data_IF_995483386800
#
_entry.id   IF_995483386800
#
_cell.length_a   1.000
_cell.length_b   1.000
_cell.length_c   1.000
_cell.angle_alpha   90.00
_cell.angle_beta   90.00
_cell.angle_gamma   90.00
#
_symmetry.space_group_name_H-M   'P 1'
#
loop_
_entity.id
_entity.type
_entity.pdbx_description
1 polymer ?
#
# COMPACT_ATOMS: atom_id res chain seq x y z
N UNK A 1 -40.36 1.50 -1.05
CA UNK A 1 -39.57 0.77 -1.17
C UNK A 1 -38.48 1.36 -0.53
N UNK A 2 -37.66 0.57 0.44
CA UNK A 2 -36.52 1.20 1.28
C UNK A 2 -35.58 1.02 0.40
N UNK A 3 -34.56 1.61 -0.35
CA UNK A 3 -33.52 1.64 -1.16
C UNK A 3 -32.47 1.70 -0.22
N UNK A 4 -32.12 1.11 0.79
CA UNK A 4 -30.62 0.86 0.95
C UNK A 4 -29.89 0.69 -0.08
N UNK A 5 -29.46 2.43 -0.09
CA UNK A 5 -27.90 2.93 -0.62
C UNK A 5 -26.94 1.94 -0.27
N UNK A 6 -26.97 0.98 -0.71
CA UNK A 6 -25.79 -0.10 0.06
C UNK A 6 -23.95 0.46 -1.04
N UNK A 7 -23.38 1.11 0.60
CA UNK A 7 -22.21 1.97 0.00
C UNK A 7 -21.28 0.55 -0.40
N UNK A 8 -20.90 1.26 -1.33
CA UNK A 8 -19.83 0.48 -1.72
C UNK A 8 -18.80 0.68 -0.76
N UNK A 9 -17.98 -0.79 -0.56
CA UNK A 9 -16.74 -0.56 0.24
C UNK A 9 -15.57 -1.23 0.13
N UNK A 10 -14.40 -0.05 0.41
CA UNK A 10 -13.01 0.09 0.13
C UNK A 10 -12.22 -0.70 1.24
N UNK A 11 -11.48 -1.87 0.97
CA UNK A 11 -10.75 -1.78 1.96
C UNK A 11 -9.19 -2.24 1.28
N UNK A 12 -8.25 -1.34 1.83
CA UNK A 12 -6.68 -1.49 2.01
C UNK A 12 -5.82 -2.40 3.17
N UNK A 13 -5.29 -3.35 2.31
CA UNK A 13 -4.47 -4.36 3.13
C UNK A 13 -3.14 -4.36 2.99
N UNK A 14 -2.10 -4.58 4.25
CA UNK A 14 -0.81 -4.27 3.97
C UNK A 14 -0.27 -5.24 5.04
N UNK A 15 0.62 -6.20 4.67
CA UNK A 15 1.52 -6.63 6.06
C UNK A 15 2.62 -6.28 6.37
N UNK A 16 3.34 -5.72 7.25
CA UNK A 16 3.94 -4.85 8.01
C UNK A 16 5.47 -5.40 8.59
N UNK A 17 6.30 -5.34 9.02
CA UNK A 17 7.16 -5.75 9.91
C UNK A 17 8.14 -4.87 10.26
N UNK A 18 8.29 -4.37 11.84
CA UNK A 18 8.53 -3.40 11.77
C UNK A 18 8.64 -2.16 11.16
N UNK A 19 7.43 -1.53 11.06
CA UNK A 19 7.33 -0.04 10.22
C UNK A 19 6.21 1.09 10.99
N UNK A 20 6.91 0.54 13.14
CA UNK A 20 6.41 1.75 14.03
C UNK A 20 6.11 3.44 13.87
N UNK A 21 7.39 3.15 12.90
CA UNK A 21 7.45 4.74 12.93
C UNK A 21 6.77 5.44 11.34
N UNK A 22 5.55 4.84 10.77
CA UNK A 22 5.11 5.07 9.48
C UNK A 22 3.78 4.91 9.48
N UNK A 23 3.53 3.66 10.35
CA UNK A 23 2.12 3.44 10.24
C UNK A 23 0.85 4.45 10.60
N UNK A 24 1.60 5.70 11.31
CA UNK A 24 0.41 6.27 11.94
C UNK A 24 0.20 7.28 10.32
N UNK A 25 1.16 8.09 9.87
CA UNK A 25 1.08 8.31 8.88
C UNK A 25 0.56 7.76 7.45
N UNK A 26 0.57 6.09 7.64
CA UNK A 26 0.25 5.45 6.07
C UNK A 26 -1.05 5.25 6.57
N UNK A 27 -1.93 5.24 7.35
CA UNK A 27 -2.98 4.94 7.67
C UNK A 27 -3.74 6.28 8.10
N UNK A 28 -3.71 7.51 8.47
CA UNK A 28 -3.84 8.51 8.43
C UNK A 28 -3.95 9.15 6.81
N UNK A 29 -3.10 8.90 5.88
CA UNK A 29 -3.45 8.83 4.11
C UNK A 29 -4.27 8.54 3.75
N UNK A 30 -4.45 6.71 4.26
CA UNK A 30 -5.29 6.13 3.65
C UNK A 30 -6.69 5.82 3.90
N UNK A 31 -6.90 6.64 5.21
CA UNK A 31 -8.30 7.28 5.73
C UNK A 31 -8.53 8.84 4.70
N UNK A 32 -7.55 9.36 4.83
CA UNK A 32 -7.75 11.07 4.48
C UNK A 32 -8.44 11.11 3.23
N UNK A 33 -7.89 9.68 2.06
CA UNK A 33 -8.48 9.69 0.71
C UNK A 33 -9.61 8.94 0.26
N UNK A 34 -10.26 8.64 1.92
CA UNK A 34 -11.32 8.00 1.76
C UNK A 34 -11.69 6.03 1.38
N UNK A 35 -10.73 5.46 1.68
CA UNK A 35 -10.72 4.11 2.22
C UNK A 35 -11.70 3.63 3.39
N UNK A 36 -12.39 2.90 3.29
CA UNK A 36 -13.78 2.53 4.22
C UNK A 36 -12.98 1.40 5.37
N UNK A 37 -12.29 1.02 5.19
CA UNK A 37 -11.52 -0.14 5.77
C UNK A 37 -9.74 -0.30 5.63
N UNK A 38 -8.95 -0.39 6.72
CA UNK A 38 -7.89 -0.44 6.79
C UNK A 38 -7.15 -1.50 7.23
N UNK A 39 -6.72 -2.62 7.15
CA UNK A 39 -6.30 -3.76 7.57
C UNK A 39 -4.84 -4.22 7.39
N UNK A 40 -4.27 -4.68 8.86
CA UNK A 40 -2.92 -4.49 8.96
C UNK A 40 -2.81 -5.83 9.80
N UNK A 41 -2.02 -6.68 8.42
CA UNK A 41 -0.86 -8.00 9.03
C UNK A 41 0.19 -7.65 9.92
N UNK A 42 0.35 -7.90 11.13
CA UNK A 42 1.71 -7.71 11.82
C UNK A 42 2.55 -8.94 11.55
N UNK A 43 3.67 -8.76 10.31
CA UNK A 43 4.73 -10.06 10.60
C UNK A 43 5.71 -10.09 11.83
N UNK A 44 5.10 -10.07 12.75
CA UNK A 44 6.18 -10.48 13.78
C UNK A 44 7.11 -9.32 14.09
N UNK A 45 6.65 -8.18 14.39
CA UNK A 45 7.23 -6.87 14.70
C UNK A 45 7.87 -6.84 15.87
N UNK A 46 8.63 -6.25 15.99
CA UNK A 46 9.78 -6.46 17.39
C UNK A 46 9.69 -4.70 18.04
N UNK A 47 9.95 -3.74 16.86
CA UNK A 47 9.59 -2.93 17.75
C UNK A 47 8.16 -2.50 18.17
N UNK A 48 7.61 -1.00 18.41
CA UNK A 48 6.39 -0.44 18.65
C UNK A 48 5.34 -0.67 17.33
N UNK A 49 5.70 -1.02 16.35
CA UNK A 49 4.44 -1.71 15.40
C UNK A 49 3.22 -2.49 16.09
N UNK A 50 3.48 -3.58 16.82
CA UNK A 50 1.95 -4.30 17.26
C UNK A 50 1.59 -3.75 17.94
N UNK A 51 2.42 -2.63 19.00
CA UNK A 51 1.24 -1.99 19.93
C UNK A 51 0.60 -0.65 19.88
N UNK A 52 1.12 -0.31 18.40
CA UNK A 52 0.49 0.83 18.03
C UNK A 52 -0.75 0.49 17.44
N UNK A 53 -0.51 -0.36 16.56
CA UNK A 53 -1.34 -1.95 15.66
C UNK A 53 -2.63 -1.77 16.82
N UNK A 54 -2.76 -2.40 17.67
CA UNK A 54 -3.91 -3.15 18.65
C UNK A 54 -4.54 -1.61 19.34
N UNK A 55 -3.45 -0.35 19.41
CA UNK A 55 -4.48 0.65 20.01
C UNK A 55 -5.52 1.71 19.06
N UNK A 56 -4.94 1.29 17.59
CA UNK A 56 -5.93 1.67 16.45
C UNK A 56 -6.67 0.95 16.59
N UNK A 57 -6.62 -0.41 16.88
CA UNK A 57 -8.06 -1.19 16.58
C UNK A 57 -8.66 -1.28 17.78
N UNK A 58 -8.24 -1.22 19.23
CA UNK A 58 -8.71 -1.20 20.05
C UNK A 58 -9.77 0.24 19.39
N UNK A 59 -9.81 1.20 19.52
CA UNK A 59 -9.97 2.75 18.65
C UNK A 59 -10.99 2.75 17.74
N UNK A 60 -10.94 1.46 16.92
CA UNK A 60 -11.91 1.18 15.70
C UNK A 60 -11.22 1.88 14.76
N UNK A 61 -10.08 1.98 14.52
CA UNK A 61 -9.71 2.66 13.67
C UNK A 61 -9.57 2.36 12.29
N UNK A 62 -8.60 0.39 12.23
CA UNK A 62 -7.77 -0.66 11.70
C UNK A 62 -8.80 -2.22 11.90
N UNK A 63 -8.61 -2.99 11.13
CA UNK A 63 -8.39 -4.13 11.29
C UNK A 63 -6.85 -4.40 11.94
N UNK A 64 -6.84 -4.97 12.65
CA UNK A 64 -5.52 -5.55 12.89
C UNK A 64 -5.41 -7.01 13.13
N UNK A 65 -4.41 -7.83 12.98
CA UNK A 65 -4.42 -9.05 12.70
C UNK A 65 -2.42 -9.29 13.36
N UNK A 66 -2.25 -10.29 14.25
CA UNK A 66 -0.80 -10.68 14.18
C UNK A 66 -0.57 -11.57 13.22
N UNK A 67 0.00 -11.78 12.39
CA UNK A 67 0.49 -13.12 11.48
C UNK A 67 1.79 -13.06 11.44
N UNK A 68 2.12 -14.37 12.37
CA UNK A 68 3.35 -15.42 12.04
C UNK A 68 2.85 -16.21 10.72
N UNK A 69 4.42 -16.00 10.42
CA UNK A 69 4.29 -17.33 8.75
C UNK A 69 3.80 -18.67 8.88
N UNK A 70 2.79 -18.50 8.71
CA UNK A 70 1.55 -20.09 8.91
C UNK A 70 1.95 -20.88 8.08
N UNK A 71 3.26 -20.93 7.72
CA UNK A 71 3.48 -22.51 6.61
C UNK A 71 4.77 -22.67 6.54
N UNK A 72 5.00 -24.29 6.74
CA UNK A 72 5.81 -24.49 6.29
C UNK A 72 5.72 -24.59 4.59
N UNK A 73 4.89 -24.22 4.32
CA UNK A 73 4.67 -24.40 2.80
C UNK A 73 5.69 -23.28 1.75
N UNK A 74 6.52 -23.81 1.58
CA UNK A 74 7.83 -23.32 0.42
C UNK A 74 7.07 -22.56 -0.53
N UNK A 75 6.07 -22.92 -0.77
CA UNK A 75 5.44 -22.11 -2.19
C UNK A 75 5.51 -20.58 -1.89
N UNK A 76 4.49 -19.97 -1.12
CA UNK A 76 3.82 -18.61 -0.70
C UNK A 76 4.17 -18.20 0.51
N UNK A 77 5.29 -17.16 0.42
CA UNK A 77 5.85 -16.46 1.23
C UNK A 77 4.60 -15.73 2.32
N UNK A 78 4.46 -15.29 3.16
CA UNK A 78 3.52 -14.90 4.31
C UNK A 78 3.30 -13.34 3.92
N UNK A 79 3.11 -12.94 3.18
CA UNK A 79 2.60 -11.73 2.46
C UNK A 79 1.04 -12.22 1.47
N UNK A 80 1.56 -12.85 0.52
CA UNK A 80 0.57 -13.90 -0.08
C UNK A 80 -0.47 -14.08 0.81
N UNK A 81 -0.07 -15.26 1.57
CA UNK A 81 -1.09 -15.62 2.33
C UNK A 81 -2.04 -14.85 3.19
N UNK A 82 -1.35 -13.76 3.66
CA UNK A 82 -2.15 -12.88 4.79
C UNK A 82 -2.97 -11.99 3.67
N UNK A 83 -3.09 -11.55 2.15
CA UNK A 83 -3.88 -11.42 1.33
C UNK A 83 -4.66 -12.17 0.88
N UNK A 84 -4.67 -13.33 1.00
CA UNK A 84 -5.58 -14.66 0.24
C UNK A 84 -6.57 -14.01 1.70
N UNK A 85 -6.06 -14.15 2.90
CA UNK A 85 -6.65 -14.34 3.93
C UNK A 85 -7.46 -13.35 4.06
N UNK A 86 -7.15 -11.93 3.96
CA UNK A 86 -8.07 -10.52 4.23
C UNK A 86 -9.28 -10.87 2.61
N UNK A 87 -8.76 -11.27 1.70
CA UNK A 87 -10.15 -11.47 0.53
C UNK A 87 -11.07 -12.32 1.00
N UNK A 88 -10.48 -13.51 1.55
CA UNK A 88 -11.67 -14.62 1.80
C UNK A 88 -12.19 -14.13 3.56
N UNK A 89 -11.83 -13.16 4.45
CA UNK A 89 -12.18 -12.94 5.67
C UNK A 89 -13.04 -11.44 5.92
N UNK A 90 -12.49 -10.86 5.13
CA UNK A 90 -12.65 -9.05 5.33
C UNK A 90 -14.20 -8.70 4.58
N UNK A 91 -15.04 -8.15 5.03
CA UNK A 91 -16.30 -7.92 3.72
C UNK A 91 -15.94 -6.09 3.67
N UNK A 92 -15.71 -5.99 1.85
CA UNK A 92 -15.30 -5.33 1.40
C UNK A 92 -15.94 -5.71 -0.12
N UNK A 93 -16.28 -4.93 -1.18
CA UNK A 93 -16.38 -4.60 -2.42
C UNK A 93 -15.13 -4.50 -3.35
N UNK A 94 -14.09 -3.81 -3.28
CA UNK A 94 -12.76 -3.54 -3.29
C UNK A 94 -11.68 -4.25 -2.84
N UNK A 95 -11.13 -4.37 -3.30
CA UNK A 95 -9.18 -4.72 -2.31
C UNK A 95 -8.08 -3.33 -2.96
N UNK A 96 -7.21 -3.01 -1.97
CA UNK A 96 -6.24 -2.88 -2.05
C UNK A 96 -5.20 -3.32 -1.99
N UNK A 97 -4.06 -3.92 -2.18
CA UNK A 97 -3.17 -4.54 -1.35
C UNK A 97 -1.64 -3.77 -1.39
N UNK A 98 -1.69 -3.53 -0.82
CA UNK A 98 -0.16 -1.81 -0.96
C UNK A 98 0.90 -2.56 0.21
N UNK A 99 2.45 -2.22 0.38
CA UNK A 99 3.20 -2.47 1.14
C UNK A 99 3.31 -0.75 2.20
N UNK A 100 3.75 -1.30 3.18
CA UNK A 100 4.16 0.11 4.12
C UNK A 100 4.55 1.38 3.75
N UNK A 101 5.26 1.82 2.45
CA UNK A 101 6.34 2.26 1.89
C UNK A 101 5.72 2.47 0.82
N UNK A 102 4.50 2.18 0.30
CA UNK A 102 3.51 2.40 -1.02
C UNK A 102 2.18 3.25 -0.81
N UNK A 103 1.88 4.56 -1.50
CA UNK A 103 0.91 5.34 -1.23
C UNK A 103 0.29 5.71 -2.03
N UNK A 104 -0.95 4.96 -2.12
CA UNK A 104 -2.35 5.13 -3.90
C UNK A 104 -2.32 7.08 -3.58
N UNK A 105 -1.78 7.19 -4.61
CA UNK A 105 -1.67 8.83 -5.09
C UNK A 105 -3.25 9.30 -5.92
N UNK A 106 -4.16 10.17 -6.08
CA UNK A 106 -5.24 9.84 -6.48
C UNK A 106 -4.75 11.54 -6.98
N UNK A 107 -4.48 11.79 -8.52
CA UNK A 107 -3.84 12.84 -9.40
C UNK A 107 -4.92 13.43 -9.39
N UNK A 108 -6.43 12.89 -10.10
CA UNK A 108 -8.15 13.65 -10.73
C UNK A 108 -9.39 13.18 -10.33
N UNK A 109 -8.83 12.61 -8.92
CA UNK A 109 -9.98 11.94 -7.99
C UNK A 109 -9.77 12.56 -6.63
N UNK A 110 -11.20 12.66 -6.51
CA UNK A 110 -11.72 13.17 -5.23
C UNK A 110 -11.25 12.16 -4.05
N UNK A 111 -11.74 10.97 -4.44
CA UNK A 111 -11.25 10.10 -3.12
C UNK A 111 -11.34 8.86 -3.69
N UNK A 112 -11.06 7.50 -3.22
CA UNK A 112 -10.75 6.19 -3.94
C UNK A 112 -11.97 5.94 -4.73
N UNK A 113 -13.64 6.23 -3.99
CA UNK A 113 -14.70 5.80 -4.27
C UNK A 113 -14.78 6.59 -5.53
N UNK A 114 -14.52 7.72 -5.83
CA UNK A 114 -14.56 8.66 -7.23
C UNK A 114 -13.81 7.68 -8.26
N UNK A 115 -12.80 7.17 -7.65
CA UNK A 115 -11.86 6.55 -8.71
C UNK A 115 -12.56 5.70 -9.04
N UNK A 116 -12.99 4.70 -7.71
CA UNK A 116 -13.39 3.58 -8.24
C UNK A 116 -14.46 3.11 -9.09
N UNK A 117 -15.70 4.36 -8.88
CA UNK A 117 -16.95 5.01 -9.65
C UNK A 117 -16.66 4.95 -11.29
N UNK A 118 -15.50 5.64 -11.16
CA UNK A 118 -14.98 6.11 -12.67
C UNK A 118 -14.66 4.79 -13.57
N UNK A 119 -13.15 4.80 -13.00
CA UNK A 119 -12.53 3.81 -13.82
C UNK A 119 -12.52 2.58 -13.51
N UNK A 120 -13.27 2.14 -12.45
CA UNK A 120 -13.53 0.53 -12.36
C UNK A 120 -14.91 0.59 -12.37
N UNK A 121 -15.26 1.05 -13.42
CA UNK A 121 -17.15 1.89 -13.39
C UNK A 121 -17.98 0.34 -14.29
N UNK A 122 -16.90 -0.66 -15.39
CA UNK A 122 -17.01 -2.27 -15.70
C UNK A 122 -16.47 -3.05 -14.49
N UNK A 123 -16.32 -2.73 -13.57
CA UNK A 123 -16.39 -4.53 -12.37
C UNK A 123 -14.89 -4.86 -12.65
N UNK A 124 -14.09 -3.95 -13.01
CA UNK A 124 -12.46 -4.76 -13.19
C UNK A 124 -11.83 -3.98 -12.91
N UNK A 125 -10.55 -5.05 -12.14
CA UNK A 125 -9.44 -4.38 -11.26
C UNK A 125 -8.64 -3.37 -12.06
N UNK A 126 -8.07 -2.11 -11.06
CA UNK A 126 -7.49 -1.11 -12.00
C UNK A 126 -5.83 -1.48 -11.33
N UNK A 127 -5.49 -1.16 -12.47
CA UNK A 127 -3.66 -1.71 -12.77
C UNK A 127 -3.31 -0.11 -12.23
N UNK A 128 -2.30 0.21 -11.46
CA UNK A 128 -1.77 1.86 -10.29
C UNK A 128 -0.21 1.31 -10.78
N UNK A 129 0.18 2.01 -11.86
CA UNK A 129 1.81 1.88 -11.79
C UNK A 129 2.56 2.89 -10.82
N UNK A 130 3.46 1.84 -10.36
CA UNK A 130 4.33 2.63 -9.36
C UNK A 130 5.13 3.87 -9.99
N UNK A 131 5.54 4.82 -8.93
CA UNK A 131 6.31 6.31 -9.73
C UNK A 131 7.36 6.27 -7.92
N UNK A 132 8.44 5.20 -8.56
CA UNK A 132 9.71 5.61 -7.67
C UNK A 132 10.17 6.90 -6.86
N UNK A 133 9.95 7.21 -5.47
CA UNK A 133 10.68 7.96 -5.22
C UNK A 133 12.38 7.74 -4.15
N UNK A 134 13.04 8.81 -4.57
CA UNK A 134 14.14 8.47 -4.05
C UNK A 134 14.33 9.18 -2.13
N UNK A 135 15.67 9.45 -1.64
CA UNK A 135 15.82 9.98 -0.93
C UNK A 135 15.61 11.56 -0.41
N UNK A 136 15.23 12.16 -1.50
CA UNK A 136 15.76 13.62 -1.57
C UNK A 136 17.04 14.10 -0.99
N UNK A 137 17.74 13.46 -1.21
CA UNK A 137 19.06 13.74 -0.51
C UNK A 137 19.36 13.42 0.79
N UNK A 138 18.05 12.92 1.39
CA UNK A 138 17.88 12.94 3.11
C UNK A 138 19.08 11.79 3.44
N UNK A 139 19.57 11.74 4.06
CA UNK A 139 21.12 10.80 4.81
C UNK A 139 20.14 10.41 6.01
N UNK A 140 19.84 11.36 7.01
CA UNK A 140 19.24 10.41 8.32
C UNK A 140 17.67 10.88 8.18
N UNK A 141 16.96 9.50 9.33
CA UNK A 141 15.97 10.03 9.70
C UNK A 141 15.35 10.84 10.70
N UNK A 142 14.06 11.07 10.48
CA UNK A 142 13.18 12.26 11.06
C UNK A 142 11.57 11.93 11.10
N UNK A 143 11.24 12.23 12.16
CA UNK A 143 9.53 12.26 12.29
C UNK A 143 9.15 13.04 12.07
N UNK A 144 9.58 13.96 10.68
CA UNK A 144 9.00 14.20 9.80
C UNK A 144 8.18 13.24 8.63
N UNK A 145 7.17 13.55 8.16
CA UNK A 145 6.03 12.67 7.34
C UNK A 145 6.84 12.43 6.06
N UNK A 146 6.69 10.90 5.66
CA UNK A 146 7.25 10.59 4.47
C UNK A 146 6.75 11.60 3.13
N UNK A 147 5.84 11.93 2.96
CA UNK A 147 5.19 12.87 1.71
C UNK A 147 5.49 13.82 1.60
N UNK A 148 5.86 14.27 2.73
CA UNK A 148 6.86 15.71 3.43
C UNK A 148 8.17 15.96 2.95
N UNK A 149 8.94 14.61 3.18
CA UNK A 149 9.82 14.75 3.36
C UNK A 149 11.00 14.13 1.69
N UNK A 150 10.01 13.47 1.62
CA UNK A 150 10.50 12.45 0.24
C UNK A 150 9.70 12.91 -1.14
N UNK A 151 10.36 14.19 -1.58
CA UNK A 151 9.63 14.97 -2.87
C UNK A 151 10.10 14.57 -4.18
N UNK A 152 10.88 14.10 -4.28
CA UNK A 152 12.01 14.18 -5.51
C UNK A 152 11.89 12.60 -5.84
N UNK A 153 11.49 12.00 -7.22
CA UNK A 153 10.95 10.57 -7.66
C UNK A 153 11.83 11.37 -9.27
N UNK A 154 11.85 9.54 -10.26
CA UNK A 154 12.38 8.59 -10.73
C UNK A 154 11.30 9.45 -12.21
N UNK A 155 12.09 9.35 -13.61
CA UNK A 155 11.13 9.89 -14.69
C UNK A 155 10.83 8.58 -14.88
N UNK A 156 9.24 8.23 -16.39
CA UNK A 156 9.11 7.47 -16.27
C UNK A 156 9.58 6.03 -17.29
N UNK A 157 10.92 6.87 -17.71
CA UNK A 157 11.39 5.33 -18.30
C UNK A 157 11.98 4.60 -17.71
N UNK A 158 12.14 4.64 -16.30
CA UNK A 158 12.84 4.09 -15.31
C UNK A 158 11.87 2.56 -15.05
N UNK A 159 12.28 1.34 -15.48
CA UNK A 159 11.64 -0.05 -16.02
C UNK A 159 10.95 -0.33 -14.69
N UNK A 160 11.28 0.01 -13.56
CA UNK A 160 10.54 0.16 -12.25
C UNK A 160 9.28 0.61 -12.40
N UNK A 161 8.76 1.47 -12.92
CA UNK A 161 7.91 2.49 -12.79
C UNK A 161 6.77 1.41 -13.17
N UNK A 162 7.06 -0.07 -14.35
CA UNK A 162 6.10 -0.50 -15.27
C UNK A 162 5.48 -1.37 -13.84
N UNK A 163 5.87 -1.49 -12.89
CA UNK A 163 5.15 -2.67 -11.34
C UNK A 163 3.96 -2.03 -11.29
N UNK A 164 3.06 -2.82 -11.48
CA UNK A 164 1.76 -2.11 -10.66
C UNK A 164 1.48 -2.38 -9.24
N UNK A 165 0.86 -1.88 -9.00
CA UNK A 165 -0.50 -2.55 -7.81
C UNK A 165 -1.96 -2.54 -7.90
N UNK A 166 -2.53 -3.17 -7.39
CA UNK A 166 -3.64 -3.28 -7.85
C UNK A 166 -5.01 -3.12 -7.42
N UNK A 167 -5.86 -2.10 -7.48
CA UNK A 167 -7.63 -1.70 -6.68
C UNK A 167 -8.34 -2.73 -7.38
N UNK A 168 -8.97 -3.47 -6.80
CA UNK A 168 -9.89 -4.69 -7.87
C UNK A 168 -10.94 -5.11 -6.86
N UNK A 169 -12.61 -5.26 -7.60
CA UNK A 169 -13.36 -5.77 -6.73
C UNK A 169 -13.27 -6.96 -6.61
N UNK A 170 -13.88 -7.71 -5.44
CA UNK A 170 -13.80 -8.99 -4.49
C UNK A 170 -14.59 -9.85 -5.48
N UNK A 171 -15.67 -9.64 -6.36
CA UNK A 171 -16.50 -9.95 -7.35
C UNK A 171 -15.43 -10.69 -8.23
N UNK A 172 -14.32 -10.09 -8.52
CA UNK A 172 -13.56 -11.26 -9.49
C UNK A 172 -12.58 -11.94 -8.94
N UNK A 173 -12.24 -12.28 -7.31
CA UNK A 173 -11.61 -13.22 -6.25
C UNK A 173 -12.80 -14.63 -6.55
N UNK A 174 -14.37 -13.73 -5.71
CA UNK A 174 -14.36 -14.76 -5.97
C UNK A 174 -15.13 -15.25 -7.43
N UNK A 175 -15.08 -15.38 -8.45
CA UNK A 175 -14.94 -15.51 -9.64
C UNK A 175 -13.40 -16.41 -10.29
N UNK A 176 -12.71 -16.36 -8.96
CA UNK A 176 -11.94 -17.45 -9.37
C UNK A 176 -9.95 -16.69 -9.60
N UNK A 177 -9.97 -15.54 -9.98
CA UNK A 177 -8.85 -15.17 -10.09
C UNK A 177 -7.79 -15.12 -8.66
N UNK A 178 -6.60 -15.08 -8.79
CA UNK A 178 -6.41 -15.47 -7.63
C UNK A 178 -5.22 -14.26 -6.78
N UNK A 179 -4.77 -14.30 -6.15
CA UNK A 179 -3.97 -13.11 -5.51
C UNK A 179 -2.56 -13.23 -5.55
N UNK A 180 -1.94 -12.13 -5.71
CA UNK A 180 -0.49 -11.54 -5.99
C UNK A 180 0.01 -10.30 -5.32
N UNK A 181 1.04 -10.28 -4.79
CA UNK A 181 1.90 -9.45 -4.46
C UNK A 181 1.43 -7.81 -4.67
N UNK A 182 1.51 -8.19 -6.58
CA UNK A 182 1.32 -6.81 -7.29
C UNK A 182 -0.52 -6.57 -7.77
N UNK A 183 -0.77 -8.00 -8.09
CA UNK A 183 -2.25 -8.07 -8.32
C UNK A 183 -2.90 -8.50 -8.22
N UNK A 184 -3.64 -9.47 -9.46
CA UNK A 184 -4.77 -10.31 -9.50
C UNK A 184 -3.81 -11.25 -10.86
N UNK A 185 -4.01 -12.68 -10.55
CA UNK A 185 -4.04 -13.15 -11.75
C UNK A 185 -5.45 -14.07 -12.25
N UNK A 186 -5.52 -13.47 -13.07
CA UNK A 186 -6.95 -12.89 -13.91
C UNK A 186 -7.01 -14.54 -15.25
N UNK A 187 -8.27 -14.79 -15.36
CA UNK A 187 -8.98 -15.48 -16.62
C UNK A 187 -8.70 -14.37 -17.52
N UNK A 188 -8.07 -14.29 -18.35
CA UNK A 188 -8.32 -13.45 -19.63
C UNK A 188 -8.82 -13.32 -20.91
N UNK A 189 -10.19 -14.63 -20.42
CA UNK A 189 -11.28 -14.81 -21.34
C UNK A 189 -12.66 -14.21 -20.96
N UNK A 190 -12.28 -14.11 -19.85
CA UNK A 190 -13.55 -13.27 -18.73
C UNK A 190 -13.58 -11.83 -18.45
N UNK A 191 -12.15 -11.56 -17.63
CA UNK A 191 -11.42 -10.08 -16.99
C UNK A 191 -10.45 -9.78 -17.40
N UNK A 192 -10.07 -8.32 -17.56
CA UNK A 192 -9.16 -7.66 -18.00
C UNK A 192 -8.61 -6.30 -17.11
N UNK A 193 -8.10 -6.25 -17.09
CA UNK A 193 -7.54 -4.90 -16.28
C UNK A 193 -7.82 -3.68 -16.91
N UNK A 194 -8.18 -2.25 -15.90
CA UNK A 194 -8.09 -1.00 -16.49
C UNK A 194 -7.38 -0.35 -15.93
N UNK A 195 -6.65 0.61 -16.97
CA UNK A 195 -5.91 2.09 -16.09
C UNK A 195 -7.02 2.83 -15.14
N UNK A 196 -6.14 3.92 -14.56
CA UNK A 196 -6.38 4.80 -14.11
C UNK A 196 -7.45 5.71 -14.60
N UNK A 197 -7.65 5.58 -15.72
CA UNK A 197 -8.06 6.43 -16.72
C UNK A 197 -9.87 5.51 -17.23
N UNK A 198 -9.78 4.53 -16.48
CA UNK A 198 -10.87 3.44 -17.21
C UNK A 198 -10.54 2.85 -18.64
N UNK A 199 -9.30 2.74 -19.13
CA UNK A 199 -8.91 2.38 -20.18
C UNK A 199 -8.36 1.05 -20.31
N UNK A 200 -9.21 0.14 -21.28
CA UNK A 200 -8.14 -1.62 -21.07
C UNK A 200 -6.76 -1.30 -20.98
N UNK A 201 -6.38 -1.75 -20.42
CA UNK A 201 -4.35 -2.57 -20.49
C UNK A 201 -4.31 -3.76 -20.31
N UNK A 202 -3.52 -4.30 -21.13
CA UNK A 202 -2.56 -5.60 -21.08
C UNK A 202 -2.09 -5.27 -20.03
N UNK A 203 -1.64 -6.39 -18.89
CA UNK A 203 -0.95 -6.43 -18.05
C UNK A 203 0.40 -7.96 -17.91
N UNK A 204 1.58 -7.65 -18.46
CA UNK A 204 2.14 -8.77 -18.33
C UNK A 204 2.33 -9.25 -17.07
N UNK A 205 1.73 -10.87 -17.30
CA UNK A 205 1.68 -11.74 -15.96
C UNK A 205 0.05 -10.94 -15.40
N UNK A 206 0.54 -10.61 -13.60
CA UNK A 206 0.01 -9.39 -13.08
C UNK A 206 0.39 -8.27 -12.10
N UNK A 207 1.96 -8.41 -12.79
CA UNK A 207 2.66 -7.29 -12.25
C UNK A 207 3.05 -6.22 -13.18
N UNK A 208 3.02 -5.80 -14.27
CA UNK A 208 3.71 -4.87 -15.28
C UNK A 208 2.54 -4.41 -15.91
N UNK A 209 2.95 -2.90 -16.37
CA UNK A 209 2.09 -2.51 -17.32
C UNK A 209 3.14 -1.61 -18.36
N UNK A 210 2.94 -2.00 -18.88
CA UNK A 210 4.58 -0.77 -20.04
C UNK A 210 3.49 0.55 -21.32
N UNK A 211 3.97 1.35 -21.73
CA UNK A 211 4.71 2.56 -20.73
C UNK A 211 3.96 2.08 -19.14
N UNK A 212 4.61 2.92 -18.37
CA UNK A 212 3.97 3.18 -17.13
C UNK A 212 2.66 4.59 -17.29
N UNK A 213 1.87 4.67 -16.84
CA UNK A 213 0.65 5.17 -16.51
C UNK A 213 0.15 5.61 -15.42
N UNK A 214 0.41 7.44 -15.16
CA UNK A 214 0.12 7.68 -13.62
C UNK A 214 -0.85 8.84 -13.90
N UNK A 215 -1.20 8.73 -15.17
CA UNK A 215 -2.76 9.89 -15.43
C UNK A 215 -3.84 9.15 -14.36
N UNK A 216 -4.28 10.59 -13.51
CA UNK A 216 -5.66 9.40 -12.78
C UNK A 216 -4.72 9.47 -11.36
N UNK A 217 -4.86 8.32 -11.24
CA UNK A 217 -3.83 7.67 -10.50
C UNK A 217 -2.63 6.92 -10.15
N UNK A 218 -1.86 6.47 -9.53
CA UNK A 218 -0.57 5.90 -9.15
C UNK A 218 -0.59 5.66 -7.75
N UNK A 219 1.04 4.70 -7.74
CA UNK A 219 1.28 4.30 -6.42
C UNK A 219 2.81 4.85 -6.10
N UNK A 220 2.43 6.21 -5.57
CA UNK A 220 4.03 6.54 -4.74
C UNK A 220 5.00 5.34 -4.21
N UNK A 221 5.71 4.91 -4.25
CA UNK A 221 7.00 3.87 -3.75
C UNK A 221 7.94 4.75 -3.34
N UNK A 222 8.02 4.67 -1.95
CA UNK A 222 8.87 5.36 -0.99
C UNK A 222 9.98 4.31 -0.49
N UNK A 223 10.65 3.07 -1.50
CA UNK A 223 11.29 1.72 -1.42
C UNK A 223 12.51 2.73 -0.35
N UNK A 224 13.30 3.32 -0.79
CA UNK A 224 14.81 3.74 -0.13
C UNK A 224 14.24 4.62 1.42
N UNK A 225 13.75 5.73 1.31
CA UNK A 225 13.56 6.88 2.20
C UNK A 225 14.89 7.29 2.28
N UNK A 226 15.63 8.05 3.80
CA UNK A 226 17.04 8.25 3.87
C UNK A 226 17.72 7.13 4.03
N UNK A 227 19.08 7.61 3.30
CA UNK A 227 20.39 6.77 3.68
C UNK A 227 20.40 5.57 4.87
N UNK A 228 19.97 6.26 6.18
CA UNK A 228 19.95 5.44 8.12
C UNK A 228 18.43 4.81 7.83
N UNK A 229 17.46 4.63 7.17
CA UNK A 229 16.24 4.15 6.81
C UNK A 229 16.55 2.88 6.06
N UNK A 230 17.45 3.27 5.06
CA UNK A 230 17.38 2.09 3.99
C UNK A 230 18.67 1.34 4.65
N UNK A 231 19.55 1.73 5.40
CA UNK A 231 20.08 0.73 6.06
C UNK A 231 19.31 -0.25 7.15
N UNK A 232 18.34 0.42 7.95
CA UNK A 232 17.48 -0.27 8.89
C UNK A 232 16.76 -1.45 7.98
N UNK A 233 16.13 -1.08 6.89
CA UNK A 233 15.48 -2.15 5.93
C UNK A 233 16.50 -2.75 5.31
N UNK A 234 17.53 -3.10 5.25
CA UNK A 234 18.29 -4.10 4.55
C UNK A 234 18.42 -4.93 5.90
N UNK A 235 19.02 -4.57 6.97
CA UNK A 235 19.09 -4.96 8.04
C UNK A 235 17.61 -6.04 8.64
N UNK A 236 16.29 -5.61 8.52
CA UNK A 236 14.93 -6.21 8.49
C UNK A 236 15.24 -7.16 7.54
N UNK A 237 15.26 -7.34 6.63
CA UNK A 237 15.03 -8.20 5.55
C UNK A 237 13.78 -7.82 4.81
N UNK A 238 13.14 -9.18 3.55
CA UNK A 238 12.02 -8.84 3.20
C UNK A 238 11.05 -9.47 3.64
N UNK A 239 9.82 -9.02 3.79
CA UNK A 239 9.07 -9.50 4.11
C UNK A 239 7.96 -10.40 3.36
N UNK A 240 8.42 -10.12 2.49
CA UNK A 240 7.92 -11.57 1.12
C UNK A 240 8.68 -12.62 1.19
N UNK A 241 9.54 -12.70 1.77
CA UNK A 241 10.58 -13.80 1.94
C UNK A 241 10.63 -14.42 3.26
N UNK A 242 10.48 -16.07 3.16
CA UNK A 242 10.42 -16.52 4.62
C UNK A 242 12.03 -16.69 5.81
N UNK A 243 12.04 -16.74 6.87
CA UNK A 243 13.62 -16.89 7.43
C UNK A 243 14.28 -18.29 6.64
N UNK A 244 15.92 -17.64 6.13
CA UNK A 244 16.17 -18.72 5.68
C UNK A 244 16.43 -18.52 4.37
N UNK A 245 15.52 -18.01 3.44
CA UNK A 245 15.80 -17.57 2.13
C UNK A 245 16.94 -16.71 1.65
N UNK A 246 17.89 -17.72 0.56
CA UNK A 246 19.07 -16.58 0.46
C UNK A 246 19.34 -15.49 0.13
N UNK A 247 17.72 -15.00 -0.57
CA UNK A 247 17.41 -13.55 -0.52
C UNK A 247 16.70 -12.51 -0.04
N UNK A 248 16.61 -13.04 1.57
CA UNK A 248 16.26 -11.97 2.57
C UNK A 248 16.89 -10.73 2.52
N UNK A 249 17.82 -10.61 2.54
CA UNK A 249 18.79 -9.43 2.50
C UNK A 249 19.44 -8.93 1.42
N UNK A 250 18.89 -9.04 0.36
CA UNK A 250 19.66 -9.09 -0.93
C UNK A 250 19.32 -7.12 -1.35
N UNK A 251 19.04 -6.94 -0.51
CA UNK A 251 18.65 -4.99 -0.61
C UNK A 251 20.34 -4.29 -0.70
N UNK A 252 20.99 -4.17 -1.59
CA UNK A 252 22.35 -4.02 -1.99
C UNK A 252 22.82 -2.62 -2.19
N UNK A 253 24.27 -2.17 -1.70
CA UNK A 253 24.31 -0.89 -1.86
C UNK A 253 23.74 -0.57 -3.91
N UNK A 254 23.77 -1.46 -4.53
CA UNK A 254 23.68 -1.47 -6.02
C UNK A 254 21.97 -1.17 -6.25
N UNK A 255 21.34 -2.10 -5.37
CA UNK A 255 19.21 -1.70 -5.14
C UNK A 255 19.55 -0.24 -4.60
N UNK A 256 19.83 0.21 -3.60
CA UNK A 256 19.62 1.75 -3.26
C UNK A 256 19.98 2.35 -4.31
N UNK A 257 21.30 2.15 -4.89
CA UNK A 257 21.37 3.06 -6.63
C UNK A 257 20.45 3.01 -7.45
N UNK A 258 19.90 1.74 -7.99
CA UNK A 258 18.79 2.05 -8.76
C UNK A 258 17.55 2.67 -8.43
N UNK A 259 17.31 2.24 -7.01
CA UNK A 259 16.09 2.91 -6.52
C UNK A 259 15.49 4.57 -5.96
N UNK A 260 17.18 5.06 -5.64
CA UNK A 260 17.26 6.33 -5.04
C UNK A 260 16.77 7.11 -6.43
N UNK A 261 15.83 7.35 -6.42
CA UNK A 261 15.26 8.27 -7.84
C UNK A 261 15.06 9.45 -7.35
N UNK A 262 16.12 11.12 -7.76
CA UNK A 262 15.57 12.12 -7.31
C UNK A 262 15.68 12.93 -8.68
N UNK A 263 14.91 13.11 -9.98
CA UNK A 263 15.44 13.62 -10.96
C UNK A 263 14.52 14.51 -11.07
N UNK A 264 13.17 14.29 -10.59
CA UNK A 264 12.53 15.36 -10.81
C UNK A 264 11.40 15.39 -9.23
N UNK A 265 11.19 16.83 -9.24
CA UNK A 265 10.13 17.03 -8.04
C UNK A 265 8.90 16.46 -8.19
N UNK A 266 8.25 16.00 -6.87
CA UNK A 266 6.23 15.90 -7.31
C UNK A 266 5.36 15.61 -5.84
N UNK A 267 4.94 16.93 -6.26
CA UNK A 267 3.84 17.28 -5.06
C UNK A 267 2.67 16.94 -5.03
N UNK A 268 2.36 15.90 -6.02
CA UNK A 268 0.51 15.11 -6.08
C UNK A 268 0.28 14.78 -4.91
N UNK A 269 0.98 14.10 -4.28
CA UNK A 269 0.24 13.34 -2.64
C UNK A 269 0.01 14.51 -1.93
N UNK A 270 0.57 15.94 -2.05
CA UNK A 270 -0.03 16.87 -1.08
C UNK A 270 -1.50 17.55 -1.23
N UNK A 271 -1.76 17.31 -2.23
CA UNK A 271 -3.32 17.47 -2.77
C UNK A 271 -4.02 17.03 -1.47
N UNK A 272 -3.81 16.37 -0.84
CA UNK A 272 -4.49 15.92 0.69
C UNK A 272 -4.04 15.55 1.81
N UNK A 273 -3.02 16.36 1.83
CA UNK A 273 -1.96 16.98 3.12
C UNK A 273 -2.66 17.59 4.49
N UNK A 274 -3.66 18.62 4.08
CA UNK A 274 -4.40 18.73 4.98
C UNK A 274 -5.68 18.15 5.93
N UNK A 275 -6.03 17.40 4.95
CA UNK A 275 -6.95 16.19 6.00
C UNK A 275 -5.71 14.56 6.41
N UNK A 276 -5.26 14.29 6.06
CA UNK A 276 -3.61 13.84 6.15
C UNK A 276 -3.36 14.38 7.55
N UNK A 277 -3.18 15.63 7.81
CA UNK A 277 -2.95 16.52 8.77
C UNK A 277 -4.05 16.56 10.11
N UNK A 278 -5.41 16.48 9.68
CA UNK A 278 -6.30 16.47 10.49
C UNK A 278 -6.34 14.77 11.39
N UNK A 279 -6.42 14.00 10.12
CA UNK A 279 -6.52 11.97 10.48
C UNK A 279 -4.81 12.23 11.50
N UNK A 280 -3.64 12.53 11.09
CA UNK A 280 -2.81 12.06 12.05
C UNK A 280 -2.83 13.36 13.87
N UNK A 281 -3.79 14.16 13.85
CA UNK A 281 -4.36 14.96 14.85
C UNK A 281 -5.07 13.87 15.43
N UNK A 282 -5.87 13.33 14.94
CA UNK A 282 -6.84 12.57 15.68
C UNK A 282 -6.32 10.98 16.62
N UNK A 283 -5.51 10.61 14.94
CA UNK A 283 -4.47 9.55 15.58
C UNK A 283 -3.61 9.28 16.91
N UNK A 284 -3.30 10.86 16.31
CA UNK A 284 -2.27 10.98 17.83
C UNK A 284 -2.85 11.48 18.84
N UNK A 285 -3.82 11.85 19.24
CA UNK A 285 -4.60 12.08 20.42
C UNK A 285 -4.87 10.60 20.71
N UNK A 286 -5.41 9.75 20.69
CA UNK A 286 -6.23 7.96 20.71
C UNK A 286 -4.72 7.74 21.03
N UNK A 287 -3.47 8.18 21.03
CA UNK A 287 -1.68 7.22 21.03
C UNK A 287 -1.68 8.20 22.33
N UNK A 288 -2.23 9.65 22.86
CA UNK A 288 -1.68 9.69 24.48
C UNK A 288 -2.16 8.95 25.44
N UNK A 289 -1.43 9.05 26.32
CA UNK A 289 -1.88 8.50 27.98
C UNK A 289 -3.17 8.85 27.69
N UNK A 290 -4.28 8.06 28.49
CA UNK A 290 -5.64 8.63 29.30
C UNK A 290 -5.01 8.76 30.71
N UNK A 291 -5.03 10.08 31.00
CA UNK A 291 -4.70 10.31 32.40
C UNK A 291 -6.01 9.64 32.96
N UNK A 292 -5.83 8.69 34.09
CA UNK A 292 -6.68 7.53 34.83
C UNK A 292 -7.93 8.89 35.50
N UNK A 293 -9.05 9.18 35.09
CA UNK A 293 -9.83 9.47 35.74
C UNK A 293 -9.96 9.25 37.66
N UNK A 294 -9.72 9.94 38.48
CA UNK A 294 -9.39 9.81 39.93
C UNK A 294 -10.71 9.35 40.46
#
# INVERSE_FOLDING_TARGET
MNTKNDKMVSAIVAIMRNEGRYILEWVAYHRAIGFDKIVIYDNESTDNTSALCKRLMESGVIEYRFWSDPSNDSRNGPQILAYEHAAATINADWFAFLDADEFLVLESYDSVRDLISRAGSRGMPIALNWKIFGSSGCLHASDDLVMDRFTRCGTPDIHVNAHIKTLGPATILRDGARVHIHGWVLDKTRHFYVDAQGETVDVEGCTFVYPPRWKGALVNHYIVKSSEEFAEKQRRGSASKPPGDPNKYSRTQQYFQMYDRNESEDLTIMRFRAAVIEELNYLRGLMSPTTPVA
#
